data_IF_488251082113
#
_entry.id   IF_488251082113
#
_cell.length_a   1.000
_cell.length_b   1.000
_cell.length_c   1.000
_cell.angle_alpha   90.00
_cell.angle_beta   90.00
_cell.angle_gamma   90.00
#
_symmetry.space_group_name_H-M   'P 1'
#
loop_
_entity.id
_entity.type
_entity.pdbx_description
1 polymer ?
#
# COMPACT_ATOMS: atom_id res chain seq x y z
N UNK A 1 -14.57 -18.50 -9.13
CA UNK A 1 -14.92 -18.00 -7.79
C UNK A 1 -13.80 -18.23 -7.20
N UNK A 2 -12.42 -17.89 -7.02
CA UNK A 2 -11.20 -18.07 -6.16
C UNK A 2 -11.15 -16.37 -5.71
N UNK A 3 -9.93 -16.41 -4.65
CA UNK A 3 -9.46 -15.23 -4.13
C UNK A 3 -10.48 -14.59 -2.90
N UNK A 4 -11.45 -15.04 -2.12
CA UNK A 4 -11.87 -15.50 -0.75
C UNK A 4 -10.70 -16.31 0.39
N UNK A 5 -9.55 -16.11 -0.02
CA UNK A 5 -8.81 -16.55 1.17
C UNK A 5 -8.73 -15.23 2.21
N UNK A 6 -8.64 -15.66 3.70
CA UNK A 6 -8.83 -14.72 4.70
C UNK A 6 -7.57 -13.94 4.20
N UNK A 7 -7.42 -12.58 3.81
CA UNK A 7 -6.37 -11.43 3.69
C UNK A 7 -6.82 -10.63 5.00
N UNK A 8 -6.31 -11.18 6.38
CA UNK A 8 -6.47 -10.65 7.56
C UNK A 8 -4.93 -10.18 7.87
N UNK A 9 -3.77 -11.25 7.01
CA UNK A 9 -2.44 -10.92 7.24
C UNK A 9 -2.19 -10.15 6.44
N UNK A 10 -2.76 -9.82 4.95
CA UNK A 10 -1.72 -8.63 4.35
C UNK A 10 -2.30 -7.05 4.42
N UNK A 11 -3.34 -6.47 5.26
CA UNK A 11 -4.10 -5.97 6.05
C UNK A 11 -2.49 -5.21 6.80
N UNK A 12 -1.91 -5.76 7.85
CA UNK A 12 -1.18 -5.53 8.82
C UNK A 12 0.24 -5.52 8.01
N UNK A 13 0.40 -6.06 6.44
CA UNK A 13 1.91 -5.92 6.54
C UNK A 13 1.98 -4.62 5.60
N UNK A 14 0.80 -3.90 4.79
CA UNK A 14 0.67 -2.77 4.08
C UNK A 14 1.00 -1.16 5.27
N UNK A 15 -0.15 -1.33 6.38
CA UNK A 15 -0.40 -0.29 7.24
C UNK A 15 0.97 -0.40 8.25
N UNK A 16 2.08 -1.42 7.94
CA UNK A 16 3.60 -1.09 8.72
C UNK A 16 4.28 -0.05 7.49
N UNK A 17 4.03 0.28 6.16
CA UNK A 17 4.72 1.14 5.68
C UNK A 17 4.14 2.54 6.14
N UNK A 18 3.41 2.87 6.55
CA UNK A 18 2.55 3.90 7.06
C UNK A 18 3.42 4.12 8.61
N UNK A 19 3.07 3.38 9.64
CA UNK A 19 3.89 3.00 10.87
C UNK A 19 5.48 3.86 10.09
N UNK A 20 6.24 2.81 9.36
CA UNK A 20 7.59 3.46 9.09
C UNK A 20 7.79 4.94 8.48
N UNK A 21 7.23 5.28 8.01
CA UNK A 21 6.74 6.80 7.28
C UNK A 21 6.32 7.68 8.92
N UNK A 22 5.74 7.43 9.64
CA UNK A 22 5.36 7.95 10.92
C UNK A 22 7.00 7.92 11.87
N UNK A 23 7.48 6.94 11.74
CA UNK A 23 9.12 6.91 12.76
C UNK A 23 10.55 7.33 11.59
N UNK A 24 10.32 7.34 10.59
CA UNK A 24 11.28 7.53 10.02
C UNK A 24 11.37 9.00 9.31
N UNK A 25 10.38 9.71 8.91
CA UNK A 25 9.62 10.74 8.32
C UNK A 25 9.30 11.85 9.52
N UNK A 26 8.83 11.57 11.10
CA UNK A 26 8.02 12.33 11.88
C UNK A 26 6.16 12.72 11.50
N UNK A 27 5.85 11.54 10.24
CA UNK A 27 4.68 11.69 9.70
C UNK A 27 3.52 11.01 11.11
N UNK A 28 2.18 12.20 10.77
CA UNK A 28 1.54 11.70 11.43
C UNK A 28 -0.14 10.62 11.22
N UNK A 29 0.29 10.05 9.99
CA UNK A 29 -0.40 9.03 9.73
C UNK A 29 -1.25 8.05 11.05
N UNK A 30 -2.85 8.28 10.76
CA UNK A 30 -3.72 7.45 11.46
C UNK A 30 -3.83 6.54 10.36
N UNK A 31 -3.12 5.06 10.87
CA UNK A 31 -3.70 3.92 10.53
C UNK A 31 -5.06 3.29 10.52
N UNK A 32 -5.96 3.82 11.29
CA UNK A 32 -7.06 3.45 11.70
C UNK A 32 -7.94 3.88 10.63
N UNK A 33 -7.79 4.89 10.10
CA UNK A 33 -8.10 6.17 8.63
C UNK A 33 -8.09 5.85 7.72
N UNK A 34 -7.08 4.38 7.21
CA UNK A 34 -7.12 4.23 6.20
C UNK A 34 -7.36 2.18 5.85
N UNK A 35 -8.08 2.55 4.99
CA UNK A 35 -8.55 1.07 4.09
C UNK A 35 -7.47 0.44 3.40
N UNK A 36 -6.98 -1.10 3.41
CA UNK A 36 -6.24 -1.54 2.42
C UNK A 36 -7.03 -2.05 1.55
N UNK A 37 -6.41 -1.69 0.07
CA UNK A 37 -7.22 -2.52 -0.96
C UNK A 37 -6.19 -3.07 -2.06
N UNK A 38 -6.57 -4.26 -2.28
CA UNK A 38 -5.70 -4.51 -3.12
C UNK A 38 -6.47 -5.27 -4.02
N UNK A 39 -5.76 -4.30 -5.65
CA UNK A 39 -6.24 -4.79 -7.22
C UNK A 39 -5.01 -5.58 -7.37
N UNK A 40 -5.93 -7.01 -8.45
CA UNK A 40 -5.16 -7.79 -9.50
C UNK A 40 -5.13 -7.13 -10.70
N UNK A 41 -3.97 -6.52 -10.98
CA UNK A 41 -4.22 -6.04 -12.41
C UNK A 41 -3.56 -7.38 -13.35
N UNK A 42 -4.26 -7.78 -13.91
CA UNK A 42 -4.41 -8.97 -15.12
C UNK A 42 -3.76 -8.91 -16.31
N UNK A 43 -3.96 -7.37 -16.37
CA UNK A 43 -2.83 -7.04 -17.34
C UNK A 43 -1.62 -6.97 -18.19
N UNK A 44 -1.28 -6.30 -16.68
CA UNK A 44 0.13 -6.35 -16.23
C UNK A 44 0.79 -7.62 -15.25
N UNK A 45 0.30 -8.64 -15.26
CA UNK A 45 0.83 -9.71 -14.39
C UNK A 45 0.73 -9.55 -12.90
N UNK A 46 0.06 -8.39 -11.86
CA UNK A 46 0.75 -7.58 -11.09
C UNK A 46 -0.11 -7.68 -10.03
N UNK A 47 0.48 -7.53 -9.04
CA UNK A 47 -0.83 -7.28 -7.97
C UNK A 47 0.08 -5.90 -7.06
N UNK A 48 -1.28 -4.96 -6.98
CA UNK A 48 -1.12 -3.95 -6.51
C UNK A 48 -2.09 -3.09 -5.15
N UNK A 49 -1.29 -2.79 -4.83
CA UNK A 49 -1.75 -2.55 -2.93
C UNK A 49 -1.91 -0.96 -3.19
N UNK A 50 -3.02 -0.80 -2.69
CA UNK A 50 -3.40 0.84 -2.12
C UNK A 50 -3.78 0.79 -1.35
N UNK A 51 -3.65 1.80 0.04
CA UNK A 51 -4.03 2.45 1.11
C UNK A 51 -5.25 3.79 0.57
N UNK A 52 -6.16 3.29 0.89
CA UNK A 52 -7.70 4.25 0.93
C UNK A 52 -7.81 5.31 2.39
N UNK A 53 -7.88 6.68 1.90
CA UNK A 53 -8.39 7.52 2.74
C UNK A 53 -9.85 6.93 3.09
N UNK A 54 -10.53 6.70 4.45
CA UNK A 54 -11.67 6.87 4.79
C UNK A 54 -12.69 8.23 5.23
N UNK A 55 -11.73 9.48 5.38
CA UNK A 55 -12.02 10.61 5.37
C UNK A 55 -11.20 11.58 4.93
N UNK A 56 -11.81 12.71 4.55
CA UNK A 56 -10.54 14.05 3.84
C UNK A 56 -9.68 14.17 5.54
N UNK A 57 -8.22 14.07 5.31
CA UNK A 57 -7.66 14.40 6.41
C UNK A 57 -5.87 15.23 5.40
N UNK A 58 -5.62 15.85 6.41
CA UNK A 58 -4.39 16.07 5.95
C UNK A 58 -2.71 15.67 6.55
N UNK A 59 -1.84 15.14 6.00
CA UNK A 59 -1.11 14.29 6.83
C UNK A 59 0.15 14.97 6.78
N UNK A 60 1.00 15.65 7.15
CA UNK A 60 2.21 16.05 7.34
C UNK A 60 3.58 15.29 7.33
N UNK A 61 4.17 15.39 7.25
CA UNK A 61 5.59 14.86 7.11
C UNK A 61 6.84 15.92 7.63
N UNK A 62 6.43 16.06 8.93
CA UNK A 62 7.64 17.44 9.44
C UNK A 62 9.43 17.01 9.14
N UNK A 63 9.55 15.59 8.94
CA UNK A 63 11.16 15.41 9.02
C UNK A 63 11.29 15.49 6.95
N UNK A 64 10.30 15.82 6.12
CA UNK A 64 10.31 16.23 4.80
C UNK A 64 9.64 17.28 4.68
N UNK A 65 9.35 18.07 5.77
CA UNK A 65 8.57 19.62 5.60
C UNK A 65 7.74 19.73 4.20
N UNK A 66 6.91 18.53 4.49
CA UNK A 66 5.60 18.47 3.38
C UNK A 66 4.60 18.18 4.20
N UNK A 67 3.14 18.35 3.88
CA UNK A 67 2.02 17.81 3.85
C UNK A 67 1.10 17.71 2.59
N UNK A 68 0.57 16.86 2.84
CA UNK A 68 -0.39 15.97 2.00
C UNK A 68 -1.75 15.94 2.23
N UNK A 69 -2.90 16.25 1.63
CA UNK A 69 -4.28 16.44 1.61
C UNK A 69 -4.94 15.54 1.39
N UNK A 70 -5.25 14.45 1.50
CA UNK A 70 -6.03 13.11 0.81
C UNK A 70 -7.49 13.70 1.35
N UNK A 71 -8.69 13.43 0.10
CA UNK A 71 -9.58 13.61 0.47
C UNK A 71 -10.23 12.20 0.80
N UNK A 72 -11.52 11.60 1.56
CA UNK A 72 -12.39 10.82 1.66
C UNK A 72 -12.49 9.81 0.53
N UNK A 73 -11.98 8.52 0.26
CA UNK A 73 -11.83 7.65 -0.63
C UNK A 73 -10.77 7.80 -1.69
N UNK A 74 -9.66 8.71 -1.62
CA UNK A 74 -8.25 9.25 -2.54
C UNK A 74 -7.48 7.85 -1.67
N UNK A 75 -6.74 7.57 -2.87
CA UNK A 75 -5.71 6.38 -2.83
C UNK A 75 -4.67 6.54 -3.13
N UNK A 76 -3.94 5.85 -2.34
CA UNK A 76 -2.20 5.82 -2.13
C UNK A 76 -1.58 4.94 -2.72
N UNK A 77 -1.05 4.88 -3.61
CA UNK A 77 -0.41 3.66 -3.98
C UNK A 77 0.72 3.37 -3.54
N UNK A 78 0.97 2.45 -2.76
CA UNK A 78 2.13 1.67 -1.92
C UNK A 78 2.94 0.76 -2.69
N UNK A 79 2.23 0.07 -2.90
CA UNK A 79 3.72 -1.26 -4.14
C UNK A 79 2.73 -1.71 -5.17
N UNK A 80 3.97 -2.12 -6.35
CA UNK A 80 3.51 -2.95 -7.19
C UNK A 80 4.18 -4.29 -7.16
N UNK A 81 3.81 -5.60 -6.62
CA UNK A 81 4.25 -6.67 -6.14
C UNK A 81 3.47 -7.68 -7.36
N UNK A 82 5.05 -7.42 -8.08
CA UNK A 82 5.54 -8.81 -9.60
C UNK A 82 5.40 -9.84 -8.89
N UNK A 83 4.23 -10.61 -9.21
CA UNK A 83 4.49 -12.47 -9.03
C UNK A 83 4.95 -12.32 -10.30
N UNK A 84 6.20 -12.80 -10.09
CA UNK A 84 6.99 -13.47 -10.94
C UNK A 84 6.47 -15.13 -10.42
N UNK A 85 6.20 -15.71 -11.63
CA UNK A 85 5.73 -17.17 -11.49
C UNK A 85 7.68 -18.21 -11.37
N UNK A 86 7.88 -18.92 -11.06
CA UNK A 86 9.30 -19.51 -10.80
C UNK A 86 9.66 -20.35 -11.62
N UNK A 87 8.97 -20.07 -12.98
CA UNK A 87 9.85 -20.57 -14.14
C UNK A 87 10.78 -19.93 -15.29
N UNK A 88 10.99 -19.03 -14.81
CA UNK A 88 12.61 -18.52 -15.83
C UNK A 88 13.76 -18.33 -14.41
N UNK A 89 13.59 -19.21 -13.92
CA UNK A 89 15.60 -19.61 -13.29
C UNK A 89 16.20 -20.25 -14.58
N UNK A 90 16.77 -19.76 -15.00
CA UNK A 90 18.12 -20.56 -16.09
C UNK A 90 17.94 -19.92 -17.30
N UNK A 91 18.51 -18.86 -17.74
CA UNK A 91 19.52 -18.32 -18.99
C UNK A 91 19.65 -16.97 -18.97
N UNK A 92 20.77 -16.76 -18.25
CA UNK A 92 21.74 -15.68 -18.72
C UNK A 92 23.29 -16.60 -18.65
N UNK A 93 23.04 -17.36 -19.46
CA UNK A 93 24.59 -17.60 -19.53
C UNK A 93 24.92 -16.25 -20.53
#
# INVERSE_FOLDING_TARGET
MAYDDPLGDTAAFNKNLLARLNRELDADFDLSQFNHRVVWNAAASRVESYLESRIDQVVCLTGADCCVSLSAGERIWTESSYKYEPETVIAMC
#
